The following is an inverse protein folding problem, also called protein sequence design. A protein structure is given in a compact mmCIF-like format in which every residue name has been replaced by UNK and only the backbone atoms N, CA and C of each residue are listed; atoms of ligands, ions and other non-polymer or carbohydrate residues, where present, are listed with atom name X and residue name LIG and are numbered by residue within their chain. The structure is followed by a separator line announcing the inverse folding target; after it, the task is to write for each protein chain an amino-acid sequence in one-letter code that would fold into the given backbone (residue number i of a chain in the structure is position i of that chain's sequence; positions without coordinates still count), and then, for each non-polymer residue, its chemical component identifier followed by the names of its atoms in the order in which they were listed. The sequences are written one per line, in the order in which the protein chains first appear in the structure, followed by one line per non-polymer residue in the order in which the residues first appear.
data_IF_894841127398
#
_entry.id   IF_894841127398
#
_cell.length_a   1.000
_cell.length_b   1.000
_cell.length_c   1.000
_cell.angle_alpha   90.00
_cell.angle_beta   90.00
_cell.angle_gamma   90.00
#
_symmetry.space_group_name_H-M   'P 1'
#
loop_
_entity.id
_entity.type
_entity.pdbx_description
1 polymer ?
#
# COMPACT_ATOMS: atom_id res chain seq x y z
N UNK A 1 -1.81 -6.63 21.68
CA UNK A 1 -1.53 -6.75 20.51
C UNK A 1 -0.79 -4.94 20.16
N UNK A 2 0.68 -5.00 19.63
CA UNK A 2 1.29 -3.68 19.03
C UNK A 2 0.10 -2.80 17.80
N UNK A 3 -0.48 -1.68 18.16
CA UNK A 3 -1.23 -0.70 17.41
C UNK A 3 0.13 -0.26 16.41
N UNK A 4 -0.26 0.22 15.10
CA UNK A 4 0.00 0.67 13.89
C UNK A 4 -0.49 1.50 13.58
N UNK A 5 0.26 2.99 13.35
CA UNK A 5 -0.30 4.52 13.06
C UNK A 5 0.56 4.10 11.91
N UNK A 6 -0.57 5.15 10.96
CA UNK A 6 -0.15 5.18 9.46
C UNK A 6 -0.58 6.78 9.77
N UNK A 7 0.92 7.44 9.58
CA UNK A 7 0.54 9.08 9.46
C UNK A 7 1.02 9.77 8.22
N UNK A 8 0.21 10.68 8.05
CA UNK A 8 0.54 11.43 6.77
C UNK A 8 1.35 12.69 6.93
N UNK A 9 2.12 12.70 5.73
CA UNK A 9 2.80 13.89 6.34
C UNK A 9 3.09 15.38 5.70
N UNK A 10 2.35 16.09 4.74
CA UNK A 10 2.12 17.35 4.54
C UNK A 10 0.70 17.96 4.82
N UNK A 11 1.07 19.02 5.63
CA UNK A 11 -0.10 19.44 6.27
C UNK A 11 -0.79 18.77 7.42
N UNK A 12 -0.01 18.05 8.15
CA UNK A 12 -0.64 16.87 8.80
C UNK A 12 0.90 16.80 9.92
N UNK A 13 1.93 16.01 9.89
CA UNK A 13 3.13 16.05 10.54
C UNK A 13 3.72 17.55 10.34
N UNK A 14 4.20 18.06 9.36
CA UNK A 14 4.95 19.35 8.61
C UNK A 14 3.62 19.98 7.80
N UNK A 15 4.09 21.64 8.49
CA UNK A 15 3.16 22.54 7.63
C UNK A 15 3.82 22.62 6.17
N UNK A 16 3.16 22.28 5.29
CA UNK A 16 3.49 22.09 3.97
C UNK A 16 2.11 22.57 2.76
N UNK A 17 1.94 24.01 2.91
CA UNK A 17 0.37 23.78 1.98
C UNK A 17 1.13 24.27 0.57
N UNK A 18 0.46 22.77 0.35
CA UNK A 18 0.47 22.17 -1.24
C UNK A 18 0.30 23.15 -2.36
N UNK A 19 -0.89 24.22 -1.88
CA UNK A 19 -1.29 25.38 -3.03
C UNK A 19 0.05 26.54 -3.05
N UNK A 20 0.45 26.61 -1.83
CA UNK A 20 1.96 27.32 -2.15
C UNK A 20 3.42 26.38 -2.80
N UNK A 21 3.35 25.49 -2.34
CA UNK A 21 4.54 24.51 -2.30
C UNK A 21 5.09 23.94 -3.38
N UNK A 22 3.86 23.81 -4.53
CA UNK A 22 3.65 22.75 -5.52
C UNK A 22 3.98 23.82 -6.55
N UNK A 23 3.59 24.96 -7.18
CA UNK A 23 4.43 26.04 -8.11
C UNK A 23 5.89 26.37 -7.71
N UNK A 24 5.80 26.32 -6.17
CA UNK A 24 7.59 26.73 -6.24
C UNK A 24 8.50 25.61 -6.61
N UNK A 25 7.96 24.36 -6.40
CA UNK A 25 8.96 22.74 -6.36
C UNK A 25 8.85 22.97 -7.99
N UNK A 26 7.65 22.81 -9.12
CA UNK A 26 7.14 22.70 -10.49
C UNK A 26 8.55 23.62 -11.31
N UNK A 27 8.21 25.49 -10.36
CA UNK A 27 9.36 26.49 -10.87
C UNK A 27 10.67 26.18 -11.19
N UNK A 28 11.15 25.36 -9.54
CA UNK A 28 12.77 25.15 -9.06
C UNK A 28 12.93 23.81 -10.41
N UNK A 29 11.88 23.15 -10.34
CA UNK A 29 12.36 21.93 -11.50
C UNK A 29 12.61 22.32 -12.46
N UNK A 30 11.53 23.32 -13.25
CA UNK A 30 11.63 23.22 -14.69
C UNK A 30 13.09 24.13 -14.86
N UNK A 31 13.40 25.47 -14.21
CA UNK A 31 14.53 25.93 -14.16
C UNK A 31 15.87 25.17 -14.43
N UNK A 32 15.33 24.39 -13.73
CA UNK A 32 16.99 23.34 -13.46
C UNK A 32 17.07 22.56 -14.25
N UNK A 33 15.98 22.01 -14.91
CA UNK A 33 15.83 21.16 -16.11
C UNK A 33 15.75 21.96 -17.72
N UNK A 34 15.84 23.56 -17.47
CA UNK A 34 15.70 24.32 -18.82
C UNK A 34 16.80 24.29 -19.98
N UNK A 35 18.19 23.71 -19.54
CA UNK A 35 19.12 22.88 -20.23
C UNK A 35 18.56 22.06 -21.16
N UNK A 36 18.06 21.01 -20.66
CA UNK A 36 17.80 19.71 -21.25
C UNK A 36 15.71 20.10 -22.28
N UNK A 37 15.14 20.89 -21.38
CA UNK A 37 13.76 20.48 -22.21
C UNK A 37 12.91 21.91 -21.83
N UNK A 38 12.07 22.62 -22.75
CA UNK A 38 11.71 23.82 -22.29
C UNK A 38 10.75 23.77 -20.69
N UNK A 39 10.86 24.27 -19.93
CA UNK A 39 10.08 24.76 -19.03
C UNK A 39 9.05 24.10 -19.67
N UNK A 40 7.55 24.42 -20.31
CA UNK A 40 6.43 24.61 -20.23
C UNK A 40 5.72 23.08 -20.84
N UNK A 41 6.69 22.93 -21.57
CA UNK A 41 6.68 21.37 -22.02
C UNK A 41 6.96 20.13 -21.01
N UNK A 42 8.66 20.71 -19.70
CA UNK A 42 8.48 20.08 -18.88
C UNK A 42 7.44 19.75 -17.77
N UNK A 43 7.19 20.82 -17.63
CA UNK A 43 5.84 20.92 -16.42
C UNK A 43 4.48 19.94 -16.51
N UNK A 44 4.16 20.34 -18.44
CA UNK A 44 3.29 19.67 -18.58
C UNK A 44 3.23 18.38 -18.70
N UNK A 45 4.53 17.93 -19.11
CA UNK A 45 4.81 16.11 -18.98
C UNK A 45 4.40 15.25 -17.73
N UNK A 46 5.29 16.23 -16.54
CA UNK A 46 5.54 16.04 -15.45
C UNK A 46 4.38 15.93 -14.69
N UNK A 47 3.66 16.52 -14.85
CA UNK A 47 2.03 16.81 -14.51
C UNK A 47 1.30 15.41 -15.53
N UNK A 48 1.15 15.10 -16.36
CA UNK A 48 0.35 14.73 -17.34
C UNK A 48 1.15 12.90 -17.06
N UNK A 49 2.05 12.92 -16.49
CA UNK A 49 3.32 11.50 -16.13
C UNK A 49 2.78 11.28 -14.51
N UNK A 50 2.66 12.05 -13.68
CA UNK A 50 2.19 12.07 -12.16
C UNK A 50 0.78 11.79 -12.55
N UNK A 51 -0.26 12.25 -13.34
CA UNK A 51 -1.81 11.37 -13.43
C UNK A 51 -1.86 10.27 -13.71
N UNK A 52 -1.15 9.68 -14.71
CA UNK A 52 -0.64 8.36 -14.61
C UNK A 52 -0.40 7.57 -13.31
N UNK A 53 0.56 7.88 -12.79
CA UNK A 53 0.54 7.13 -11.27
C UNK A 53 -0.50 7.23 -10.90
N UNK A 54 -0.93 8.59 -10.35
CA UNK A 54 -2.43 8.54 -9.67
C UNK A 54 -3.64 7.29 -10.25
N UNK A 55 -3.74 7.34 -11.70
CA UNK A 55 -4.52 6.67 -12.17
C UNK A 55 -4.24 4.79 -12.30
N UNK A 56 -3.13 4.37 -11.68
CA UNK A 56 -2.70 3.12 -11.43
C UNK A 56 -3.34 2.24 -10.85
N UNK A 57 -4.16 1.16 -11.49
CA UNK A 57 -4.77 0.04 -10.78
C UNK A 57 -3.89 -0.79 -10.85
N UNK A 58 -2.78 -0.88 -11.44
CA UNK A 58 -2.25 -2.33 -11.80
C UNK A 58 -1.10 -2.96 -10.36
N UNK A 59 -1.17 -4.20 -9.99
CA UNK A 59 -0.62 -4.20 -8.91
C UNK A 59 1.08 -4.53 -9.24
N UNK A 60 1.30 -5.01 -10.18
CA UNK A 60 2.27 -5.77 -11.26
C UNK A 60 3.35 -4.57 -12.11
N UNK A 61 3.27 -3.26 -11.41
CA UNK A 61 3.83 -1.55 -11.93
C UNK A 61 3.68 -0.82 -10.70
N UNK A 62 4.88 -0.55 -10.25
CA UNK A 62 5.16 0.52 -9.70
C UNK A 62 5.03 2.05 -9.95
N UNK A 63 4.80 2.80 -8.98
CA UNK A 63 4.35 4.56 -9.04
C UNK A 63 5.60 4.78 -10.12
N UNK A 64 6.81 4.52 -9.79
CA UNK A 64 8.11 4.68 -10.51
C UNK A 64 7.89 4.22 -12.25
N UNK A 65 7.99 3.03 -12.54
CA UNK A 65 7.80 2.53 -13.47
C UNK A 65 6.79 3.12 -14.48
N UNK A 66 5.26 3.79 -13.53
CA UNK A 66 4.36 4.20 -14.83
C UNK A 66 5.01 5.61 -15.44
N UNK A 67 5.50 6.12 -13.88
CA UNK A 67 6.04 8.02 -15.16
C UNK A 67 6.88 7.52 -15.90
N UNK A 68 8.31 6.59 -15.64
CA UNK A 68 9.34 6.61 -16.05
C UNK A 68 8.83 6.31 -17.74
N UNK A 69 7.86 5.01 -18.13
CA UNK A 69 6.94 4.86 -19.06
C UNK A 69 6.47 6.04 -20.36
N UNK A 70 5.82 7.33 -19.42
CA UNK A 70 5.49 8.44 -20.00
C UNK A 70 6.37 9.34 -19.70
N UNK A 71 6.90 9.53 -18.98
CA UNK A 71 7.70 10.95 -18.47
C UNK A 71 8.78 11.07 -19.48
N UNK A 72 10.11 10.19 -19.32
CA UNK A 72 11.18 10.34 -20.04
C UNK A 72 10.74 10.06 -22.24
N UNK A 73 10.17 8.77 -22.89
CA UNK A 73 9.97 9.15 -23.86
C UNK A 73 8.92 10.12 -24.19
N UNK A 74 8.23 10.92 -23.70
CA UNK A 74 7.10 11.98 -24.04
C UNK A 74 8.06 13.22 -24.21
N UNK A 75 9.01 13.44 -23.33
CA UNK A 75 10.28 14.35 -23.60
C UNK A 75 11.90 14.30 -24.48
N UNK A 76 12.09 12.81 -24.68
CA UNK A 76 12.56 12.36 -26.01
C UNK A 76 13.86 12.06 -25.02
N UNK A 77 14.12 11.99 -23.42
CA UNK A 77 15.14 11.62 -22.87
C UNK A 77 15.47 10.42 -22.57
N UNK A 78 16.63 9.86 -22.05
CA UNK A 78 17.16 8.71 -22.09
C UNK A 78 17.24 8.99 -20.23
N UNK A 79 16.73 8.00 -19.16
CA UNK A 79 16.28 7.91 -18.13
C UNK A 79 17.50 7.95 -16.94
N UNK A 80 18.29 7.23 -17.89
CA UNK A 80 20.02 6.66 -17.33
C UNK A 80 21.13 8.05 -17.46
N UNK A 81 20.92 8.66 -18.64
CA UNK A 81 21.41 9.48 -18.84
C UNK A 81 21.17 10.96 -18.03
N UNK A 82 19.81 11.12 -17.53
CA UNK A 82 19.48 12.46 -16.72
C UNK A 82 19.06 12.20 -15.17
N UNK A 83 19.39 10.62 -14.55
CA UNK A 83 19.65 10.90 -13.78
C UNK A 83 20.51 11.04 -12.75
N UNK A 84 21.66 11.55 -12.91
CA UNK A 84 22.56 12.55 -12.19
C UNK A 84 21.57 13.91 -12.05
N UNK A 85 20.73 14.38 -12.98
CA UNK A 85 20.60 15.91 -13.03
C UNK A 85 19.76 15.77 -11.91
N UNK A 86 18.70 14.64 -11.94
CA UNK A 86 17.72 14.63 -10.57
C UNK A 86 18.48 14.22 -9.63
N UNK A 87 19.29 13.55 -9.04
CA UNK A 87 20.17 13.46 -8.48
C UNK A 87 20.30 14.61 -7.25
N UNK A 88 21.11 16.35 -8.14
CA UNK A 88 21.56 16.89 -7.85
C UNK A 88 20.64 18.21 -7.75
N UNK A 89 19.35 17.80 -8.65
CA UNK A 89 18.26 18.68 -7.72
C UNK A 89 17.79 18.36 -5.93
N UNK A 90 17.64 17.44 -6.12
CA UNK A 90 17.09 16.97 -4.66
C UNK A 90 18.15 17.30 -3.90
N UNK A 91 19.51 17.23 -4.28
CA UNK A 91 20.89 17.26 -3.35
C UNK A 91 20.79 19.04 -2.94
N UNK A 92 20.69 19.61 -3.84
CA UNK A 92 21.09 21.44 -4.18
C UNK A 92 20.02 22.09 -4.05
N UNK A 93 19.25 21.84 -4.72
CA UNK A 93 17.75 23.07 -5.38
C UNK A 93 16.43 22.53 -4.17
N UNK A 94 16.14 21.08 -4.30
CA UNK A 94 15.19 20.88 -3.18
C UNK A 94 14.96 21.43 -1.41
N UNK A 95 16.70 21.17 -1.19
CA UNK A 95 16.83 22.18 0.29
C UNK A 95 16.19 23.09 0.66
N UNK A 96 16.70 24.21 -0.92
CA UNK A 96 16.07 25.41 -0.52
C UNK A 96 14.57 25.90 -0.47
N UNK A 97 13.51 24.96 -0.29
CA UNK A 97 12.02 24.90 -0.41
C UNK A 97 11.72 24.79 1.04
N UNK A 98 12.91 24.28 1.96
CA UNK A 98 12.41 24.44 3.79
C UNK A 98 11.56 25.37 3.93
N UNK A 99 12.33 26.84 3.30
CA UNK A 99 11.96 27.80 3.58
C UNK A 99 10.04 28.05 3.87
N UNK A 100 9.55 27.44 2.61
CA UNK A 100 7.90 27.26 2.43
C UNK A 100 7.11 26.71 3.62
N UNK A 101 8.05 25.89 4.35
CA UNK A 101 7.43 24.89 5.40
C UNK A 101 7.74 25.10 6.32
N UNK A 102 6.80 24.51 7.54
CA UNK A 102 6.43 24.99 9.03
C UNK A 102 6.53 23.78 9.82
N UNK A 103 7.26 23.78 10.62
CA UNK A 103 7.57 22.61 11.59
C UNK A 103 6.18 22.62 12.41
N UNK A 104 5.87 21.76 12.70
CA UNK A 104 5.17 21.65 13.89
C UNK A 104 5.37 20.95 15.35
N UNK A 105 5.34 21.47 16.09
CA UNK A 105 5.80 20.60 17.80
C UNK A 105 5.13 19.49 18.29
N UNK A 106 3.35 19.62 17.82
CA UNK A 106 2.89 18.47 18.43
C UNK A 106 2.67 17.34 17.66
N UNK A 107 3.52 17.24 16.18
CA UNK A 107 3.82 16.31 15.72
C UNK A 107 5.00 15.96 16.24
N UNK A 108 6.39 16.19 16.61
CA UNK A 108 7.39 15.80 17.14
C UNK A 108 6.37 14.84 18.41
N UNK A 109 5.55 15.62 19.45
CA UNK A 109 5.06 14.93 20.58
C UNK A 109 4.37 13.82 20.11
N UNK A 110 3.71 13.53 19.31
CA UNK A 110 2.77 12.69 18.41
C UNK A 110 3.90 11.27 17.98
N UNK A 111 4.86 11.56 17.33
CA UNK A 111 6.00 10.43 17.00
C UNK A 111 6.84 10.22 18.24
N UNK A 112 6.78 11.07 19.35
CA UNK A 112 7.99 10.60 20.34
C UNK A 112 6.99 9.35 21.21
N UNK A 113 5.53 9.95 21.50
CA UNK A 113 4.59 9.73 22.27
C UNK A 113 4.42 7.54 21.10
N UNK A 114 4.31 7.94 20.09
CA UNK A 114 4.27 6.67 19.53
C UNK A 114 5.31 5.73 19.96
N UNK A 115 6.71 6.06 20.02
CA UNK A 115 7.65 5.28 19.95
C UNK A 115 7.89 4.74 21.24
N UNK A 116 7.75 5.44 22.01
CA UNK A 116 7.38 5.71 23.60
C UNK A 116 6.33 4.63 24.21
N UNK A 117 5.37 4.43 23.71
CA UNK A 117 4.52 3.49 23.77
C UNK A 117 4.65 2.27 23.15
N UNK A 118 5.86 1.81 22.09
CA UNK A 118 5.86 0.96 21.34
C UNK A 118 4.94 0.75 20.49
N UNK A 119 4.56 1.62 19.70
CA UNK A 119 3.81 1.29 18.26
C UNK A 119 4.40 1.39 17.17
N UNK A 120 4.08 0.50 16.19
CA UNK A 120 4.65 0.30 14.96
C UNK A 120 4.12 2.23 13.91
N UNK A 121 4.73 2.39 13.27
CA UNK A 121 4.89 3.71 12.71
C UNK A 121 5.05 3.58 11.18
N UNK A 122 4.39 4.20 10.76
CA UNK A 122 4.26 4.38 9.23
C UNK A 122 4.21 5.51 8.80
N UNK A 123 5.11 6.40 7.76
CA UNK A 123 4.57 7.48 7.52
C UNK A 123 4.34 7.46 5.81
N UNK A 124 2.58 7.41 5.63
CA UNK A 124 1.92 7.37 4.99
C UNK A 124 1.36 8.32 4.05
N UNK A 125 2.47 8.84 3.16
CA UNK A 125 2.41 10.20 2.69
C UNK A 125 1.89 10.03 1.49
N UNK A 126 1.20 10.59 0.32
CA UNK A 126 1.20 10.06 -1.00
C UNK A 126 2.16 9.94 -1.39
N UNK A 127 2.67 8.96 -1.89
CA UNK A 127 3.85 8.12 -3.08
C UNK A 127 4.22 8.89 -4.27
N UNK A 128 4.08 10.09 -4.72
CA UNK A 128 4.10 10.76 -5.60
C UNK A 128 5.25 12.09 -5.66
N UNK A 129 6.00 11.69 -4.58
CA UNK A 129 7.78 12.15 -4.73
C UNK A 129 8.82 11.19 -4.50
N UNK A 130 10.27 11.58 -5.15
CA UNK A 130 10.83 10.30 -4.29
C UNK A 130 11.16 10.32 -3.02
N UNK A 131 11.91 9.18 -2.56
CA UNK A 131 12.15 8.70 -1.37
C UNK A 131 13.04 9.88 -0.64
N UNK A 132 14.16 10.42 -1.62
CA UNK A 132 14.74 11.44 -0.84
C UNK A 132 14.38 12.22 -0.80
N UNK A 133 12.95 13.02 -1.24
CA UNK A 133 12.52 14.13 -1.24
C UNK A 133 11.51 13.50 -0.13
N UNK A 134 11.33 12.92 -0.02
CA UNK A 134 10.60 12.64 1.51
C UNK A 134 11.21 12.23 2.92
N UNK A 135 12.36 11.69 2.95
CA UNK A 135 12.96 11.77 3.80
C UNK A 135 13.37 13.68 4.40
N UNK A 136 14.10 14.30 3.11
CA UNK A 136 14.37 15.52 3.57
C UNK A 136 13.38 16.46 3.97
N UNK A 137 11.94 15.82 4.32
CA UNK A 137 10.74 16.51 4.40
C UNK A 137 10.61 16.46 6.06
N UNK A 138 10.85 14.90 6.40
CA UNK A 138 10.81 14.49 7.80
C UNK A 138 12.17 15.01 8.71
N UNK A 139 13.21 15.27 7.97
CA UNK A 139 13.93 16.38 8.93
C UNK A 139 13.83 17.71 8.60
N UNK A 140 12.93 18.17 7.60
CA UNK A 140 12.41 19.53 8.02
C UNK A 140 11.68 19.40 9.07
N UNK A 141 11.36 18.79 8.96
CA UNK A 141 9.84 17.94 10.26
C UNK A 141 10.29 18.07 11.95
N UNK A 142 11.57 17.41 11.46
CA UNK A 142 12.66 17.36 12.87
C UNK A 142 12.33 15.59 13.43
N UNK A 143 11.76 15.09 12.35
CA UNK A 143 11.38 13.79 12.41
C UNK A 143 11.95 12.47 12.12
N UNK A 144 13.37 13.03 11.88
CA UNK A 144 13.68 11.95 10.46
C UNK A 144 13.90 10.59 10.88
N UNK A 145 14.10 9.97 9.74
CA UNK A 145 14.18 8.46 9.91
C UNK A 145 15.55 8.17 10.34
N UNK A 146 16.38 8.42 10.35
CA UNK A 146 17.91 8.19 11.07
C UNK A 146 17.63 8.36 12.98
N UNK A 147 16.98 9.27 13.20
CA UNK A 147 16.00 9.42 14.40
C UNK A 147 14.95 8.48 14.94
N UNK A 148 14.48 8.18 14.25
CA UNK A 148 12.90 7.17 14.35
C UNK A 148 13.18 5.95 13.37
N UNK A 149 12.96 5.10 13.94
CA UNK A 149 13.06 3.57 13.13
C UNK A 149 11.17 3.32 12.44
N UNK A 150 11.26 4.08 11.63
CA UNK A 150 9.54 3.83 11.05
C UNK A 150 9.52 2.48 10.51
N UNK A 151 8.49 2.12 10.54
CA UNK A 151 8.56 0.20 9.69
C UNK A 151 8.32 0.75 8.15
N UNK A 152 7.73 1.58 7.87
CA UNK A 152 7.39 2.07 6.19
C UNK A 152 7.53 3.77 5.77
N UNK A 153 8.16 3.94 5.20
CA UNK A 153 7.77 5.10 4.57
C UNK A 153 7.55 4.96 3.04
N UNK A 154 6.65 5.50 2.46
CA UNK A 154 5.69 5.46 1.45
C UNK A 154 6.77 6.43 0.35
N UNK A 155 6.97 5.54 -0.78
CA UNK A 155 7.43 6.92 -2.11
C UNK A 155 6.87 6.45 -3.44
N UNK A 156 7.39 6.81 -4.34
CA UNK A 156 6.72 6.08 -5.92
C UNK A 156 7.91 5.52 -6.06
N UNK A 157 9.05 5.16 -5.57
CA UNK A 157 9.63 4.12 -6.04
C UNK A 157 9.57 2.54 -5.82
N UNK A 158 9.00 2.54 -4.85
CA UNK A 158 8.41 0.72 -4.62
C UNK A 158 7.04 1.20 -4.22
N UNK A 159 5.78 2.02 -4.07
CA UNK A 159 4.34 1.65 -4.08
C UNK A 159 3.85 1.80 -5.72
N UNK A 160 2.29 1.05 -5.62
CA UNK A 160 1.78 0.64 -7.00
C UNK A 160 0.96 1.85 -6.86
N UNK A 161 0.14 1.81 -5.81
CA UNK A 161 -1.31 2.60 -5.44
C UNK A 161 -0.70 4.12 -4.89
N UNK A 162 -1.54 5.00 -5.12
CA UNK A 162 -1.61 6.42 -4.42
C UNK A 162 -3.12 6.71 -4.20
N UNK A 163 -3.00 7.71 -2.94
CA UNK A 163 -4.10 8.07 -2.37
C UNK A 163 -5.11 8.74 -3.67
N UNK A 164 -6.44 8.55 -3.82
CA UNK A 164 -7.01 8.28 -2.91
C UNK A 164 -7.62 6.68 -2.99
N UNK A 165 -7.02 5.96 -3.60
CA UNK A 165 -7.15 4.37 -3.77
C UNK A 165 -6.97 3.40 -2.37
N UNK A 166 -7.84 2.93 -1.90
CA UNK A 166 -8.24 2.03 -0.85
C UNK A 166 -6.93 0.74 -0.49
N UNK A 167 -6.39 0.46 -1.72
CA UNK A 167 -5.31 -0.48 -2.19
C UNK A 167 -4.16 0.57 -1.51
N UNK A 168 -4.20 1.31 -1.55
CA UNK A 168 -2.85 1.71 -1.22
C UNK A 168 -2.74 2.15 0.53
N UNK A 169 -3.36 2.37 0.95
CA UNK A 169 -3.85 1.57 2.37
C UNK A 169 -3.76 0.14 2.87
N UNK A 170 -4.16 -0.80 1.84
CA UNK A 170 -4.48 -2.38 1.78
C UNK A 170 -2.71 -2.69 1.59
N UNK A 171 -1.86 -1.49 0.48
CA UNK A 171 -0.60 -2.43 0.21
C UNK A 171 0.28 -1.70 1.11
N UNK A 172 0.42 -1.22 2.45
CA UNK A 172 0.98 -0.56 3.48
C UNK A 172 0.63 -1.73 4.63
N UNK A 173 -0.55 -2.38 4.27
CA UNK A 173 -0.83 -3.29 5.76
C UNK A 173 0.03 -4.96 5.11
N UNK A 174 -0.59 -4.94 3.85
CA UNK A 174 0.52 -6.19 3.00
C UNK A 174 1.79 -6.40 3.20
N UNK A 175 2.58 -5.12 3.14
CA UNK A 175 4.24 -5.04 3.21
C UNK A 175 3.98 -4.85 4.59
N UNK A 176 3.29 -4.76 5.34
CA UNK A 176 3.86 -5.16 7.25
C UNK A 176 3.29 -6.60 7.41
N UNK A 177 2.84 -7.27 6.47
CA UNK A 177 1.98 -8.72 6.65
C UNK A 177 0.65 -8.76 7.62
N UNK A 178 -0.07 -8.03 7.26
CA UNK A 178 -1.52 -8.00 8.00
C UNK A 178 -1.30 -7.86 9.38
N UNK A 179 -1.08 -6.69 9.75
CA UNK A 179 -0.55 -6.99 11.37
C UNK A 179 -2.19 -7.15 12.51
N UNK A 180 -2.15 -8.00 12.69
CA UNK A 180 -3.01 -8.78 13.88
C UNK A 180 -3.80 -7.54 14.98
N UNK A 181 -3.23 -6.61 14.70
CA UNK A 181 -3.64 -5.47 16.18
C UNK A 181 -4.17 -4.26 15.62
N UNK A 182 -4.34 -2.81 16.41
CA UNK A 182 -5.77 -1.83 15.96
C UNK A 182 -4.75 -1.24 15.14
N UNK A 183 -5.16 -0.75 13.83
CA UNK A 183 -4.41 0.11 12.99
C UNK A 183 -5.37 1.43 13.35
N UNK A 184 -4.59 2.61 12.91
CA UNK A 184 -5.49 4.22 12.88
C UNK A 184 -4.49 4.84 11.70
N UNK A 185 -5.05 5.52 10.48
CA UNK A 185 -4.84 6.43 9.68
C UNK A 185 -4.88 7.83 10.99
N UNK A 186 -4.52 8.68 10.65
CA UNK A 186 -3.96 10.11 10.99
C UNK A 186 -3.63 11.23 10.00
N UNK A 187 -4.65 12.32 9.49
CA UNK A 187 -4.12 12.67 8.42
C UNK A 187 -5.13 14.26 7.98
N UNK A 188 -5.14 15.20 7.42
CA UNK A 188 -5.10 16.17 7.08
C UNK A 188 -6.74 16.52 6.26
N UNK A 189 -6.41 15.33 5.17
CA UNK A 189 -7.39 14.96 3.81
C UNK A 189 -8.33 14.28 3.99
N UNK A 190 -9.75 14.68 4.12
CA UNK A 190 -10.83 13.74 4.09
C UNK A 190 -10.85 12.65 2.67
N UNK A 191 -10.55 13.52 1.56
CA UNK A 191 -10.43 12.73 0.43
C UNK A 191 -9.07 11.82 -0.10
N UNK A 192 -8.52 12.14 0.94
CA UNK A 192 -6.88 10.96 0.52
C UNK A 192 -6.85 10.48 1.65
N UNK A 193 -6.95 10.81 2.55
CA UNK A 193 -6.62 10.13 3.73
C UNK A 193 -7.38 9.19 4.58
N UNK A 194 -8.69 9.84 4.74
CA UNK A 194 -9.70 9.70 5.66
C UNK A 194 -10.63 8.83 5.14
N UNK A 195 -11.64 8.99 3.80
CA UNK A 195 -12.26 8.00 3.15
C UNK A 195 -11.80 6.95 2.73
N UNK A 196 -10.96 7.03 2.32
CA UNK A 196 -10.25 5.48 1.40
C UNK A 196 -9.48 4.63 2.98
N UNK A 197 -9.35 5.03 3.87
CA UNK A 197 -8.77 4.26 4.86
C UNK A 197 -9.96 3.71 5.76
N UNK A 198 -11.16 4.56 5.87
CA UNK A 198 -12.69 4.28 6.15
C UNK A 198 -13.22 3.43 5.30
N UNK A 199 -13.10 3.35 3.92
CA UNK A 199 -13.09 2.59 2.63
C UNK A 199 -12.71 0.81 3.23
N UNK A 200 -11.66 1.44 3.52
CA UNK A 200 -10.86 0.20 3.61
C UNK A 200 -11.43 -0.90 5.23
N UNK A 201 -11.77 -0.13 6.11
CA UNK A 201 -12.19 -0.11 7.35
C UNK A 201 -11.13 0.21 8.38
N UNK A 202 -10.53 0.64 7.78
CA UNK A 202 -9.64 1.21 9.21
C UNK A 202 -10.12 2.61 9.83
N UNK A 203 -9.72 2.38 11.18
CA UNK A 203 -10.31 4.04 12.10
C UNK A 203 -9.30 4.91 11.38
N UNK A 204 -10.00 6.39 11.11
CA UNK A 204 -9.12 7.31 11.30
C UNK A 204 -9.68 8.62 11.73
N UNK A 205 -8.16 9.24 12.02
CA UNK A 205 -8.84 10.48 13.25
C UNK A 205 -8.12 11.57 11.87
N UNK A 206 -9.23 12.57 11.50
CA UNK A 206 -9.06 13.87 10.97
C UNK A 206 -8.64 14.55 11.44
N UNK A 207 -7.27 15.44 11.10
CA UNK A 207 -6.69 16.60 11.84
C UNK A 207 -7.49 17.92 11.22
N UNK A 208 -8.26 18.66 12.01
CA UNK A 208 -8.60 19.89 11.55
C UNK A 208 -7.93 21.03 11.96
N UNK A 209 -7.79 22.06 11.39
CA UNK A 209 -7.28 23.82 11.34
C UNK A 209 -7.98 24.54 12.23
N UNK A 210 -9.33 24.93 12.26
CA UNK A 210 -10.31 25.44 12.96
C UNK A 210 -11.35 25.21 13.59
N UNK A 211 -11.14 23.75 13.97
CA UNK A 211 -12.81 23.18 14.64
C UNK A 211 -13.31 23.15 13.95
N UNK A 212 -13.41 22.26 12.96
CA UNK A 212 -14.48 21.96 11.87
C UNK A 212 -15.09 20.75 12.26
N UNK A 213 -16.39 20.74 11.74
CA UNK A 213 -17.44 19.59 11.97
C UNK A 213 -17.16 18.72 11.43
N UNK A 214 -16.32 16.77 11.61
CA UNK A 214 -16.61 16.11 10.16
C UNK A 214 -18.00 16.10 9.28
N UNK A 215 -17.75 15.82 8.86
CA UNK A 215 -19.04 15.55 7.70
C UNK A 215 -19.62 14.58 7.94
N UNK A 216 -21.18 14.35 7.95
CA UNK A 216 -21.93 13.19 8.33
C UNK A 216 -21.69 12.27 6.97
N UNK A 217 -21.74 10.94 7.31
CA UNK A 217 -21.56 10.35 6.22
C UNK A 217 -21.48 8.86 5.94
N UNK A 218 -21.07 7.20 5.48
CA UNK A 218 -20.89 5.96 5.40
C UNK A 218 -19.34 5.99 6.05
N UNK A 219 -18.36 6.52 5.53
CA UNK A 219 -17.15 6.74 5.27
C UNK A 219 -16.40 8.38 6.64
N UNK A 220 -17.40 8.44 7.68
CA UNK A 220 -17.20 9.69 8.40
C UNK A 220 -15.62 9.69 9.51
N UNK A 221 -15.13 10.27 9.54
CA UNK A 221 -13.87 10.09 10.64
C UNK A 221 -14.29 9.63 11.70
N UNK A 222 -13.52 8.85 12.13
CA UNK A 222 -13.32 8.11 13.78
C UNK A 222 -13.46 8.80 14.94
N UNK A 223 -12.70 10.00 14.47
CA UNK A 223 -12.04 10.71 15.75
C UNK A 223 -12.03 12.22 15.00
N UNK A 224 -11.88 13.32 15.30
CA UNK A 224 -11.67 14.87 14.76
C UNK A 224 -11.22 15.75 15.73
N UNK A 225 -10.26 16.48 15.03
CA UNK A 225 -9.84 17.55 16.27
C UNK A 225 -7.64 18.09 15.76
N UNK A 226 -7.01 18.85 16.12
CA UNK A 226 -5.90 19.37 15.89
C UNK A 226 -5.51 18.30 16.64
N UNK A 227 -3.68 17.59 16.15
CA UNK A 227 -2.88 17.39 16.59
C UNK A 227 -2.36 16.69 18.03
N UNK A 228 -3.04 18.02 18.74
CA UNK A 228 -3.09 17.75 20.36
C UNK A 228 -4.35 16.64 21.10
N UNK A 229 -5.03 16.49 20.16
CA UNK A 229 -6.08 15.82 20.51
C UNK A 229 -6.44 14.54 19.86
N UNK A 230 -5.05 13.72 18.92
CA UNK A 230 -4.75 12.59 18.27
C UNK A 230 -4.30 11.69 19.56
N UNK A 231 -3.70 12.19 20.31
CA UNK A 231 -2.91 11.20 22.18
C UNK A 231 -4.25 10.51 22.79
N UNK A 232 -5.03 11.70 23.25
CA UNK A 232 -6.66 11.35 24.23
C UNK A 232 -7.13 10.47 23.16
N UNK A 233 -7.41 10.58 21.71
CA UNK A 233 -8.33 10.05 21.00
C UNK A 233 -7.51 8.36 20.88
N UNK A 234 -6.31 8.39 20.50
CA UNK A 234 -5.48 7.01 20.83
C UNK A 234 -6.08 6.40 21.74
N UNK A 235 -6.05 6.80 23.46
CA UNK A 235 -6.21 6.80 24.80
C UNK A 235 -7.63 6.59 25.13
N UNK A 236 -8.48 7.19 24.50
CA UNK A 236 -9.73 7.24 24.22
C UNK A 236 -11.02 5.68 24.41
N UNK A 237 -10.27 4.83 25.51
CA UNK A 237 -11.31 3.57 25.69
C UNK A 237 -10.25 2.39 25.31
N UNK A 238 -11.20 1.02 25.04
CA UNK A 238 -10.57 -0.15 24.72
C UNK A 238 -10.18 -0.27 23.21
N UNK A 239 -8.71 -0.63 22.94
CA UNK A 239 -8.39 -0.58 21.39
C UNK A 239 -9.15 -1.54 20.56
N UNK A 240 -10.58 -1.88 20.85
CA UNK A 240 -11.22 -2.26 19.50
C UNK A 240 -12.02 -1.51 18.84
N UNK A 241 -12.03 0.43 19.64
CA UNK A 241 -12.18 1.32 18.58
C UNK A 241 -11.14 1.50 17.08
N UNK A 242 -10.22 0.99 17.74
CA UNK A 242 -8.55 1.04 16.33
C UNK A 242 -8.94 -0.16 15.33
N UNK A 243 -9.63 -1.01 16.02
CA UNK A 243 -9.69 -2.42 15.42
C UNK A 243 -10.48 -2.59 13.67
N UNK A 244 -9.09 -2.42 12.75
CA UNK A 244 -10.03 -3.08 11.59
C UNK A 244 -11.21 -3.89 11.18
N UNK A 245 -12.12 -3.78 10.17
CA UNK A 245 -13.18 -4.47 9.92
C UNK A 245 -12.49 -4.13 8.06
N UNK A 246 -12.30 -5.70 7.64
CA UNK A 246 -12.70 -5.92 6.61
C UNK A 246 -13.47 -7.13 5.64
N UNK A 247 -14.74 -6.55 5.88
CA UNK A 247 -15.77 -7.21 5.35
C UNK A 247 -16.43 -6.59 4.53
N UNK A 248 -16.70 -5.37 4.30
CA UNK A 248 -16.51 -4.71 3.43
C UNK A 248 -15.71 -4.78 1.72
N UNK A 249 -17.21 -4.42 0.24
CA UNK A 249 -16.85 -5.32 -0.62
C UNK A 249 -15.20 -3.90 -1.39
N UNK A 250 -15.50 -2.89 -0.84
CA UNK A 250 -14.23 -2.19 -0.72
C UNK A 250 -12.85 -2.92 0.01
N UNK A 251 -12.74 -2.87 0.67
CA UNK A 251 -11.88 -3.74 1.59
C UNK A 251 -10.92 -5.02 1.10
N UNK A 252 -12.44 -5.64 0.59
CA UNK A 252 -12.52 -7.55 -0.24
C UNK A 252 -11.48 -6.92 -1.18
N UNK A 253 -11.92 -6.04 -2.11
CA UNK A 253 -11.31 -5.69 -3.73
C UNK A 253 -10.31 -4.45 -3.46
N UNK A 254 -9.64 -4.20 -2.32
CA UNK A 254 -8.53 -3.42 -1.92
C UNK A 254 -7.79 -4.36 -1.64
N UNK A 255 -8.09 -5.32 -0.39
CA UNK A 255 -7.26 -6.65 -0.12
C UNK A 255 -6.54 -7.11 -1.10
N UNK A 256 -7.37 -7.80 -2.67
CA UNK A 256 -7.05 -8.40 -3.42
C UNK A 256 -5.68 -7.62 -4.53
N UNK A 257 -6.48 -6.68 -4.55
CA UNK A 257 -5.72 -5.74 -5.26
C UNK A 257 -4.13 -5.70 -4.52
N UNK A 258 -3.88 -5.55 -3.40
CA UNK A 258 -3.04 -5.06 -2.67
C UNK A 258 -1.95 -6.21 -2.52
N UNK A 259 -2.23 -7.55 -2.86
CA UNK A 259 -1.78 -8.47 -2.41
C UNK A 259 -0.72 -9.02 -3.24
N UNK A 260 -0.71 -9.15 -4.55
CA UNK A 260 0.54 -8.59 -5.49
C UNK A 260 1.45 -7.86 -5.27
N UNK A 261 0.72 -6.57 -5.22
CA UNK A 261 1.91 -5.25 -4.98
C UNK A 261 2.92 -5.09 -3.32
N UNK A 262 1.77 -5.78 -2.32
CA UNK A 262 2.48 -6.33 -1.35
C UNK A 262 4.44 -7.17 -1.78
N UNK A 263 3.57 -8.41 -2.19
CA UNK A 263 4.66 -9.16 -2.55
C UNK A 263 5.50 -9.26 -3.47
N UNK A 264 5.55 -8.03 -4.65
CA UNK A 264 6.57 -7.43 -5.39
C UNK A 264 7.02 -6.90 -5.02
N UNK A 265 6.82 -5.73 -3.86
CA UNK A 265 7.62 -5.55 -3.04
C UNK A 265 8.51 -5.85 -1.66
N UNK A 266 7.83 -6.97 -1.35
CA UNK A 266 8.55 -8.25 -0.27
C UNK A 266 9.75 -8.85 -1.03
N UNK A 267 9.64 -8.73 -2.31
CA UNK A 267 10.17 -10.09 -3.22
C UNK A 267 11.36 -8.95 -3.83
N UNK A 268 11.62 -7.67 -4.15
CA UNK A 268 12.22 -6.40 -4.42
C UNK A 268 13.97 -6.59 -3.77
N UNK A 269 15.10 -7.04 -4.62
CA UNK A 269 16.00 -6.94 -4.28
C UNK A 269 16.41 -8.45 -3.06
N UNK A 270 15.73 -9.48 -3.35
CA UNK A 270 15.79 -10.38 -2.64
C UNK A 270 16.94 -11.39 -3.52
N UNK A 271 17.70 -11.95 -2.81
CA UNK A 271 18.94 -12.93 -3.59
C UNK A 271 17.90 -14.45 -3.74
N UNK A 272 18.42 -14.72 -5.13
CA UNK A 272 17.64 -16.25 -5.05
C UNK A 272 17.54 -17.27 -4.27
N UNK A 273 18.72 -17.29 -3.72
CA UNK A 273 18.74 -18.43 -2.68
C UNK A 273 17.75 -18.36 -1.62
N UNK A 274 17.63 -17.05 -1.08
CA UNK A 274 16.25 -17.47 0.07
C UNK A 274 15.01 -17.93 -0.63
N UNK A 275 14.90 -18.03 -1.61
CA UNK A 275 13.23 -18.38 -2.04
C UNK A 275 12.95 -19.83 -1.63
N UNK A 276 14.23 -20.73 -1.79
CA UNK A 276 14.30 -22.05 -1.54
C UNK A 276 14.71 -22.45 0.31
N UNK A 277 15.18 -21.38 0.83
CA UNK A 277 15.33 -22.08 2.20
C UNK A 277 14.27 -22.15 2.94
N UNK A 278 13.65 -22.72 3.49
CA UNK A 278 12.85 -23.38 4.43
C UNK A 278 13.22 -23.12 6.00
N UNK A 279 11.93 -21.76 6.61
CA UNK A 279 12.61 -21.53 7.77
C UNK A 279 12.56 -22.61 9.08
N UNK A 280 12.13 -23.47 8.84
CA UNK A 280 11.78 -24.51 9.95
C UNK A 280 11.55 -26.03 9.09
N UNK A 281 11.66 -27.37 9.33
CA UNK A 281 11.33 -27.92 8.88
C UNK A 281 9.69 -28.33 8.60
N UNK A 282 8.85 -28.82 7.37
CA UNK A 282 7.88 -28.82 7.68
C UNK A 282 6.84 -27.54 6.84
N UNK A 283 7.58 -26.40 7.07
CA UNK A 283 6.86 -25.11 6.78
C UNK A 283 7.59 -24.78 5.11
N UNK A 284 6.78 -23.93 4.90
CA UNK A 284 6.77 -23.57 3.67
C UNK A 284 7.81 -22.60 2.91
N UNK A 285 8.77 -22.92 2.07
CA UNK A 285 9.80 -21.67 1.87
C UNK A 285 8.70 -20.21 1.11
N UNK A 286 9.39 -19.40 0.42
CA UNK A 286 9.13 -18.23 -0.23
C UNK A 286 8.45 -18.87 -1.54
N UNK A 287 9.02 -19.60 -2.35
CA UNK A 287 8.64 -20.44 -3.72
C UNK A 287 7.66 -21.34 -3.46
N UNK A 288 7.49 -21.55 -2.31
CA UNK A 288 6.35 -22.56 -2.27
C UNK A 288 5.08 -21.87 -1.80
N UNK A 289 5.15 -20.55 -1.39
CA UNK A 289 3.75 -19.82 -1.01
C UNK A 289 3.55 -19.24 -2.19
N UNK A 290 4.36 -18.43 -3.10
CA UNK A 290 4.17 -17.48 -3.93
C UNK A 290 3.38 -18.85 -5.38
N UNK A 291 3.61 -20.21 -5.50
CA UNK A 291 3.12 -20.95 -5.81
C UNK A 291 1.68 -21.43 -5.66
N UNK A 292 1.73 -21.91 -4.59
CA UNK A 292 0.49 -22.10 -3.69
C UNK A 292 -0.77 -20.92 -4.36
N UNK A 293 -0.35 -19.56 -4.00
CA UNK A 293 -0.79 -18.18 -4.33
C UNK A 293 -1.20 -18.28 -5.93
N UNK A 294 -0.38 -18.51 -6.72
CA UNK A 294 -0.86 -18.27 -7.89
C UNK A 294 -2.30 -19.80 -8.43
N UNK A 295 -1.77 -20.95 -8.39
CA UNK A 295 -2.15 -21.91 -8.60
C UNK A 295 -3.89 -21.88 -7.86
N UNK A 296 -3.99 -21.16 -6.79
CA UNK A 296 -5.17 -21.45 -6.18
C UNK A 296 -5.96 -20.06 -6.77
N UNK A 297 -5.23 -18.89 -7.29
CA UNK A 297 -5.60 -18.11 -8.03
C UNK A 297 -6.35 -18.56 -9.31
N UNK A 298 -5.63 -19.54 -10.28
CA UNK A 298 -5.75 -19.79 -11.19
C UNK A 298 -6.98 -20.83 -11.35
N UNK A 299 -6.99 -22.30 -10.72
CA UNK A 299 -7.63 -23.01 -10.65
C UNK A 299 -8.58 -22.78 -9.44
N UNK A 300 -8.62 -22.29 -8.51
CA UNK A 300 -9.77 -22.53 -7.34
C UNK A 300 -10.54 -20.83 -7.54
N UNK A 301 -9.83 -19.53 -7.33
CA UNK A 301 -10.97 -18.88 -7.27
C UNK A 301 -11.70 -17.94 -8.07
N UNK A 302 -11.03 -17.91 -8.97
CA UNK A 302 -11.05 -16.96 -10.62
C UNK A 302 -11.87 -18.60 -11.42
N UNK A 303 -11.58 -19.78 -11.22
CA UNK A 303 -13.17 -20.15 -11.89
C UNK A 303 -14.34 -20.51 -10.84
N UNK A 304 -14.30 -20.27 -9.75
CA UNK A 304 -15.15 -20.10 -8.96
C UNK A 304 -16.06 -18.90 -9.28
N UNK A 305 -15.41 -17.43 -9.18
CA UNK A 305 -15.83 -16.55 -9.41
C UNK A 305 -16.92 -16.76 -10.78
N UNK A 306 -16.38 -16.78 -11.96
CA UNK A 306 -17.21 -17.15 -13.23
C UNK A 306 -17.98 -17.71 -13.29
N UNK A 307 -17.82 -18.88 -12.59
CA UNK A 307 -19.14 -19.81 -12.37
C UNK A 307 -20.24 -19.34 -11.52
N UNK A 308 -20.05 -18.12 -10.33
CA UNK A 308 -21.55 -17.60 -9.84
C UNK A 308 -21.89 -16.71 -10.73
N UNK A 309 -21.12 -15.99 -11.01
CA UNK A 309 -21.63 -14.71 -12.30
C UNK A 309 -22.24 -15.66 -13.22
N UNK A 310 -22.13 -16.62 -14.16
CA UNK A 310 -22.60 -17.04 -15.36
C UNK A 310 -23.62 -18.23 -14.96
N UNK A 311 -23.61 -18.56 -13.55
CA UNK A 311 -24.88 -20.01 -13.47
C UNK A 311 -25.67 -19.30 -12.42
N UNK A 312 -27.16 -20.08 -12.40
CA UNK A 312 -27.99 -19.71 -10.95
C UNK A 312 -27.53 -20.69 -10.08
N UNK A 313 -27.28 -20.41 -8.61
CA UNK A 313 -27.27 -21.15 -7.65
C UNK A 313 -26.44 -22.01 -7.79
N UNK A 314 -25.26 -22.29 -8.40
CA UNK A 314 -24.35 -23.50 -8.50
C UNK A 314 -23.52 -24.16 -7.81
N UNK A 315 -23.44 -25.37 -7.79
CA UNK A 315 -22.43 -26.05 -6.51
C UNK A 315 -21.15 -26.21 -6.64
N UNK A 316 -20.36 -25.83 -6.12
CA UNK A 316 -19.11 -25.40 -5.86
C UNK A 316 -18.19 -26.51 -5.10
N UNK A 317 -17.57 -27.40 -6.00
CA UNK A 317 -16.75 -28.72 -4.78
C UNK A 317 -15.64 -28.10 -4.25
N UNK A 318 -15.38 -28.55 -2.94
CA UNK A 318 -14.19 -28.30 -2.29
C UNK A 318 -12.61 -28.86 -2.85
N UNK A 319 -11.96 -27.99 -2.66
CA UNK A 319 -10.86 -28.13 -3.12
C UNK A 319 -9.76 -28.39 -2.16
N UNK A 320 -8.81 -29.26 -1.58
CA UNK A 320 -7.85 -29.42 -0.79
C UNK A 320 -6.51 -29.31 -1.90
N UNK A 321 -6.08 -28.03 -1.20
CA UNK A 321 -4.72 -27.23 -2.29
C UNK A 321 -3.47 -27.45 -0.94
N UNK A 322 -3.53 -27.74 0.05
CA UNK A 322 -2.47 -27.74 0.99
C UNK A 322 -1.19 -29.31 0.14
N UNK A 323 -1.55 -30.27 -0.13
CA UNK A 323 -0.72 -31.29 -0.81
C UNK A 323 -0.25 -30.78 -1.85
N UNK A 324 -0.38 -29.55 -2.68
CA UNK A 324 -0.13 -29.34 -4.10
C UNK A 324 1.32 -28.72 -3.95
N UNK A 325 1.90 -28.66 -2.72
CA UNK A 325 3.06 -27.93 -2.33
C UNK A 325 4.43 -28.79 -2.81
N UNK A 326 4.05 -31.04 -2.57
CA UNK A 326 4.71 -31.44 -2.33
C UNK A 326 4.42 -32.16 -3.81
N UNK A 327 3.17 -32.45 -4.29
CA UNK A 327 2.52 -33.02 -5.36
C UNK A 327 3.46 -32.74 -7.03
N UNK A 328 3.10 -30.99 -6.56
CA UNK A 328 3.60 -30.25 -7.71
C UNK A 328 5.23 -29.43 -7.44
N UNK A 329 5.70 -30.15 -6.59
CA UNK A 329 7.45 -29.97 -6.38
C UNK A 329 7.41 -27.97 -6.13
N UNK A 330 6.62 -27.65 -5.77
CA UNK A 330 6.96 -26.04 -5.27
C UNK A 330 8.35 -25.56 -5.41
N UNK A 331 8.75 -26.18 -4.50
CA UNK A 331 10.16 -25.70 -4.10
C UNK A 331 11.34 -25.53 -5.08
N UNK A 332 10.90 -26.33 -6.39
CA UNK A 332 11.71 -26.20 -7.69
C UNK A 332 11.22 -25.46 -8.16
N UNK A 333 10.23 -24.63 -8.21
CA UNK A 333 10.05 -23.74 -9.09
C UNK A 333 10.27 -22.28 -8.83
N UNK A 334 10.47 -21.44 -9.47
CA UNK A 334 10.70 -20.14 -10.08
C UNK A 334 10.03 -19.02 -9.33
N UNK A 335 10.10 -18.97 -8.13
CA UNK A 335 9.35 -18.05 -7.06
C UNK A 335 8.73 -16.48 -8.00
N UNK A 336 9.91 -16.18 -8.73
CA UNK A 336 9.50 -14.71 -9.19
C UNK A 336 8.15 -15.01 -10.09
N UNK A 337 8.80 -15.96 -10.93
CA UNK A 337 8.01 -16.17 -12.27
C UNK A 337 6.44 -16.41 -11.69
N UNK A 338 6.17 -17.67 -10.80
CA UNK A 338 5.46 -17.59 -9.84
C UNK A 338 4.39 -16.59 -9.35
N UNK A 339 4.84 -15.26 -8.96
CA UNK A 339 4.20 -14.46 -8.55
C UNK A 339 4.12 -13.23 -9.81
N UNK A 340 4.78 -13.29 -10.99
CA UNK A 340 3.94 -12.77 -12.06
C UNK A 340 3.02 -13.13 -12.54
N UNK A 341 2.82 -15.00 -12.85
CA UNK A 341 1.69 -15.42 -13.45
C UNK A 341 0.68 -15.14 -12.21
N UNK A 342 0.65 -15.34 -10.54
CA UNK A 342 -0.14 -14.69 -10.42
C UNK A 342 -1.08 -13.51 -9.91
N UNK A 343 -0.01 -12.53 -10.25
CA UNK A 343 -0.61 -11.37 -10.72
C UNK A 343 -1.10 -10.68 -11.95
N UNK A 344 -0.64 -11.61 -12.51
CA UNK A 344 -1.77 -11.81 -14.22
C UNK A 344 -2.90 -12.30 -13.75
N UNK A 345 -3.04 -13.13 -13.08
CA UNK A 345 -4.39 -14.23 -12.97
C UNK A 345 -5.38 -12.73 -12.11
N UNK A 346 -4.66 -12.33 -10.91
CA UNK A 346 -5.15 -11.80 -10.04
C UNK A 346 -5.27 -9.95 -11.11
N UNK A 347 -5.11 -9.88 -12.18
CA UNK A 347 -5.81 -8.81 -12.56
C UNK A 347 -6.83 -9.69 -13.59
N UNK A 348 -7.03 -10.16 -14.09
CA UNK A 348 -7.85 -10.83 -14.74
C UNK A 348 -9.56 -11.41 -13.49
N UNK A 349 -8.77 -12.02 -12.32
CA UNK A 349 -10.06 -11.51 -11.30
C UNK A 349 -10.55 -10.20 -10.74
N UNK A 350 -9.62 -9.26 -10.23
CA UNK A 350 -10.06 -7.85 -10.29
C UNK A 350 -11.18 -7.28 -11.66
N UNK A 351 -10.74 -7.27 -12.87
CA UNK A 351 -11.25 -6.83 -14.25
C UNK A 351 -12.63 -7.54 -13.80
N UNK A 352 -12.77 -8.82 -13.63
CA UNK A 352 -14.17 -9.39 -13.47
C UNK A 352 -14.92 -8.67 -12.11
N UNK A 353 -14.35 -8.40 -10.93
CA UNK A 353 -15.06 -7.69 -9.40
C UNK A 353 -15.15 -6.19 -10.00
N UNK A 354 -14.16 -5.82 -10.23
CA UNK A 354 -15.01 -3.93 -10.20
C UNK A 354 -15.50 -3.87 -11.42
N UNK A 355 -16.30 -4.80 -12.29
CA UNK A 355 -17.02 -4.19 -13.16
C UNK A 355 -18.52 -5.13 -12.73
N UNK A 356 -18.29 -5.30 -11.44
CA UNK A 356 -19.52 -6.07 -10.98
C UNK A 356 -20.73 -5.16 -10.42
N UNK A 357 -22.22 -4.92 -10.41
CA UNK A 357 -23.29 -4.41 -10.10
C UNK A 357 -23.54 -4.84 -8.27
N UNK A 358 -23.77 -3.77 -7.90
CA UNK A 358 -23.84 -3.96 -6.10
C UNK A 358 -24.87 -5.68 -5.74
N UNK A 359 -25.74 -5.56 -6.87
CA UNK A 359 -26.90 -6.65 -6.91
C UNK A 359 -25.64 -8.23 -6.79
N UNK A 360 -24.93 -8.35 -7.74
CA UNK A 360 -24.13 -9.59 -8.33
C UNK A 360 -23.32 -9.92 -7.10
N UNK A 361 -22.59 -9.30 -6.20
CA UNK A 361 -22.46 -9.32 -4.83
C UNK A 361 -23.00 -10.49 -3.83
N UNK A 362 -24.20 -10.48 -4.21
CA UNK A 362 -25.34 -11.12 -3.23
C UNK A 362 -25.63 -12.62 -4.33
N UNK A 363 -24.98 -12.86 -5.38
CA UNK A 363 -25.56 -13.82 -6.25
C UNK A 363 -25.15 -15.50 -5.38
N UNK A 364 -26.16 -15.71 -5.07
CA UNK A 364 -26.02 -16.92 -4.28
C UNK A 364 -25.40 -18.57 -4.90
N UNK A 365 -24.47 -19.21 -4.52
CA UNK A 365 -23.96 -20.59 -4.73
C UNK A 365 -23.44 -21.14 -3.37
N UNK A 366 -23.83 -22.77 -3.72
CA UNK A 366 -23.97 -23.94 -2.52
C UNK A 366 -22.37 -24.25 -2.90
N UNK A 367 -21.25 -24.12 -1.64
CA UNK A 367 -20.18 -24.37 -1.68
C UNK A 367 -20.35 -25.99 -1.06
N UNK A 368 -19.65 -26.98 -0.90
CA UNK A 368 -19.44 -28.18 -0.36
C UNK A 368 -18.58 -28.05 1.23
N UNK A 369 -17.96 -27.04 1.52
CA UNK A 369 -17.61 -27.38 2.92
C UNK A 369 -18.37 -26.49 4.12
N UNK A 370 -18.64 -25.13 3.17
CA UNK A 370 -19.49 -23.55 3.56
C UNK A 370 -20.81 -23.84 3.45
N UNK A 371 -21.46 -24.55 2.72
CA UNK A 371 -23.03 -24.75 2.54
C UNK A 371 -23.36 -23.49 1.75
N UNK A 372 -24.80 -22.57 1.79
CA UNK A 372 -25.36 -22.16 1.35
C UNK A 372 -23.81 -20.44 1.58
N UNK A 373 -24.05 -19.80 0.14
CA UNK A 373 -22.67 -18.98 0.38
C UNK A 373 -23.29 -17.59 -0.81
N UNK A 374 -22.23 -16.72 -0.62
CA UNK A 374 -22.49 -15.32 -1.84
C UNK A 374 -21.31 -15.30 -2.74
N UNK A 375 -21.30 -14.72 -3.27
CA UNK A 375 -20.24 -14.44 -4.46
C UNK A 375 -19.21 -13.25 -3.36
N UNK A 376 -19.81 -12.45 -2.50
CA UNK A 376 -19.36 -11.75 -1.66
C UNK A 376 -18.20 -12.75 -0.19
N UNK A 377 -19.13 -13.39 0.08
CA UNK A 377 -18.52 -14.71 1.21
C UNK A 377 -17.25 -15.31 0.65
N UNK A 378 -17.27 -15.51 -0.68
CA UNK A 378 -16.48 -16.65 -1.15
C UNK A 378 -15.21 -15.40 -1.75
N UNK A 379 -15.59 -14.49 -2.19
CA UNK A 379 -14.37 -13.36 -2.58
C UNK A 379 -13.72 -13.05 -1.08
N UNK A 380 -14.86 -12.67 0.45
CA UNK A 380 -14.00 -12.67 1.80
C UNK A 380 -13.24 -13.44 2.34
N UNK A 381 -13.32 -14.51 1.91
CA UNK A 381 -12.48 -16.13 2.37
C UNK A 381 -11.46 -15.94 1.18
N UNK A 382 -11.28 -15.24 -0.12
CA UNK A 382 -9.83 -15.29 -0.83
C UNK A 382 -9.18 -14.32 -0.13
N UNK A 383 -9.90 -12.86 0.24
CA UNK A 383 -8.95 -11.51 0.44
C UNK A 383 -8.67 -12.28 1.96
N UNK A 384 -9.02 -12.75 3.07
CA UNK A 384 -8.78 -13.30 4.11
C UNK A 384 -7.56 -14.56 3.55
N UNK A 385 -7.72 -15.45 3.57
CA UNK A 385 -6.31 -16.35 2.43
C UNK A 385 -5.35 -15.94 2.04
N UNK A 386 -5.46 -14.34 1.54
CA UNK A 386 -4.30 -13.53 1.44
C UNK A 386 -3.86 -13.10 1.82
N UNK A 387 -4.51 -12.31 3.10
CA UNK A 387 -4.05 -12.01 4.35
C UNK A 387 -3.18 -12.76 5.18
N UNK A 388 -3.72 -14.36 5.08
CA UNK A 388 -2.48 -15.30 6.01
C UNK A 388 -1.64 -15.81 5.07
N UNK A 389 -1.70 -15.42 3.81
CA UNK A 389 0.01 -15.89 3.05
C UNK A 389 0.42 -14.99 3.42
N UNK A 390 0.60 -13.61 3.39
CA UNK A 390 1.31 -12.21 3.53
C UNK A 390 1.77 -12.14 5.00
N UNK A 391 0.75 -13.01 6.10
CA UNK A 391 1.68 -13.05 7.42
C UNK A 391 2.62 -13.91 7.26
N UNK A 392 2.34 -15.28 6.66
CA UNK A 392 3.05 -16.86 6.68
C UNK A 392 5.04 -15.98 5.90
N UNK A 393 4.45 -15.73 4.36
CA UNK A 393 5.87 -14.90 3.32
C UNK A 393 6.25 -14.07 4.62
N UNK A 394 5.56 -12.75 5.29
CA UNK A 394 6.80 -11.89 5.64
C UNK A 394 7.12 -12.68 6.85
N UNK A 395 6.70 -13.66 7.46
CA UNK A 395 7.29 -14.20 8.67
C UNK A 395 8.56 -15.70 8.33
N UNK A 396 8.39 -16.14 7.26
CA UNK A 396 9.18 -16.46 6.34
C UNK A 396 10.47 -15.96 6.26
N UNK A 397 10.21 -15.02 5.32
CA UNK A 397 11.15 -13.99 5.01
C UNK A 397 12.14 -13.35 5.90
N UNK A 398 11.41 -13.17 7.47
CA UNK A 398 12.53 -13.18 8.27
C UNK A 398 13.00 -13.01 8.76
N UNK A 399 12.49 -14.82 9.24
CA UNK A 399 13.70 -16.07 9.56
C UNK A 399 14.32 -16.46 8.81
N UNK A 400 14.66 -16.57 7.83
CA UNK A 400 15.54 -17.06 6.42
C UNK A 400 16.32 -15.60 6.52
N UNK A 401 16.04 -14.83 6.37
CA UNK A 401 17.14 -13.64 6.52
C UNK A 401 17.84 -13.38 7.76
N UNK A 402 17.29 -13.62 8.89
CA UNK A 402 18.23 -13.89 10.10
C UNK A 402 19.16 -15.27 10.08
N UNK A 403 18.57 -16.34 9.64
CA UNK A 403 19.21 -17.37 9.39
C UNK A 403 20.60 -17.03 8.66
N UNK A 404 20.10 -16.48 7.42
CA UNK A 404 21.54 -16.33 6.25
C UNK A 404 22.41 -14.96 6.77
N UNK A 405 22.12 -14.41 7.63
CA UNK A 405 22.97 -13.03 8.45
C UNK A 405 24.05 -14.26 9.49
N UNK A 406 23.64 -14.95 9.86
CA UNK A 406 24.24 -15.73 10.97
C UNK A 406 25.07 -16.52 10.63
N UNK A 407 24.92 -17.24 9.19
CA UNK A 407 26.11 -18.42 8.59
C UNK A 407 27.29 -17.73 7.99
#
# INVERSE_FOLDING_TARGET
MTPTLLLDLDDTLLGNKLGTFLPAYFKALASHWSRHVEPDRFVSTLISSTQRMIQNQRPDRTLKEVFDDSFYPTLGLNSEEVQADFNAFYAEVFPTLQTLTKRRERAIELIEYAFDCGYQVVIATNPLFPRTAILQRLEWAQISAQRYPYQLITSYETFHFTKPNPAYYAEILARLGWPPGPVAMIGDDLENDIYPARRLGLAAFWITQNGESPPDGKFKPSGAGGLAEVIPWLESGPSDHLKPDFSSTDSIIATLRATPAGLDALTDDLSPELFTIRPEPGEWCLAEILCHLRDVEVEVNLPRYLKVIQETDPFLPGMVTDPWADERQYICQDGLSALAEFSQARLETLGLLDNLDPADWHRPARHAIFGPTDLKELTSISAGHDRLHLQQFRRTLQMVSEQVQNT
#
